data_IF_507804610545
#
_entry.id   IF_507804610545
#
_cell.length_a   1.000
_cell.length_b   1.000
_cell.length_c   1.000
_cell.angle_alpha   90.00
_cell.angle_beta   90.00
_cell.angle_gamma   90.00
#
_symmetry.space_group_name_H-M   'P 1'
#
loop_
_entity.id
_entity.type
_entity.pdbx_description
1 polymer ?
#
# COMPACT_ATOMS: atom_id res chain seq x y z
N UNK A 1 -24.96 -13.75 -21.44
CA UNK A 1 -23.83 -13.30 -22.64
C UNK A 1 -23.52 -12.29 -21.99
N UNK A 2 -23.76 -10.85 -22.21
CA UNK A 2 -23.23 -9.96 -21.73
C UNK A 2 -22.25 -10.04 -20.39
N UNK A 3 -22.79 -10.53 -19.42
CA UNK A 3 -22.19 -10.60 -18.09
C UNK A 3 -20.71 -10.93 -17.99
N UNK A 4 -20.95 -12.54 -18.45
CA UNK A 4 -19.30 -12.95 -18.44
C UNK A 4 -18.36 -12.06 -19.33
N UNK A 5 -18.21 -11.62 -20.64
CA UNK A 5 -16.99 -10.39 -20.87
C UNK A 5 -17.54 -9.93 -20.04
N UNK A 6 -18.12 -9.02 -19.67
CA UNK A 6 -18.09 -8.07 -18.55
C UNK A 6 -17.12 -7.80 -17.52
N UNK A 7 -17.55 -9.03 -16.89
CA UNK A 7 -16.74 -9.82 -15.54
C UNK A 7 -15.27 -10.19 -15.93
N UNK A 8 -14.76 -11.08 -17.36
CA UNK A 8 -13.54 -10.98 -17.86
C UNK A 8 -13.03 -10.09 -18.10
N UNK A 9 -13.52 -8.76 -18.19
CA UNK A 9 -13.05 -7.34 -18.45
C UNK A 9 -12.29 -6.92 -17.32
N UNK A 10 -13.15 -7.06 -16.25
CA UNK A 10 -12.60 -6.29 -15.10
C UNK A 10 -11.63 -7.48 -14.67
N UNK A 11 -11.50 -8.55 -14.73
CA UNK A 11 -10.83 -9.20 -13.98
C UNK A 11 -9.56 -9.38 -14.19
N UNK A 12 -9.20 -8.62 -15.71
CA UNK A 12 -8.12 -8.52 -16.59
C UNK A 12 -8.10 -7.13 -16.71
N UNK A 13 -6.51 -7.25 -16.30
CA UNK A 13 -5.53 -6.09 -16.62
C UNK A 13 -4.69 -6.49 -17.89
N UNK A 14 -4.51 -5.60 -18.77
CA UNK A 14 -3.56 -5.56 -20.27
C UNK A 14 -1.90 -5.87 -19.41
N UNK A 15 -1.45 -6.39 -20.11
CA UNK A 15 0.15 -6.78 -19.45
C UNK A 15 0.91 -5.79 -18.81
N UNK A 16 0.65 -5.06 -20.02
CA UNK A 16 1.26 -3.36 -20.06
C UNK A 16 0.72 -2.88 -18.59
N UNK A 17 -0.37 -2.39 -18.82
CA UNK A 17 -0.87 -1.70 -17.36
C UNK A 17 -0.69 -2.53 -15.94
N UNK A 18 -0.31 -3.70 -15.72
CA UNK A 18 -0.50 -4.77 -15.09
C UNK A 18 0.94 -4.36 -14.46
N UNK A 19 1.98 -4.55 -15.53
CA UNK A 19 3.32 -4.14 -15.34
C UNK A 19 3.69 -3.12 -14.46
N UNK A 20 3.11 -1.84 -15.07
CA UNK A 20 3.07 -0.81 -14.72
C UNK A 20 2.85 -0.44 -13.02
N UNK A 21 1.85 -1.05 -12.96
CA UNK A 21 1.19 -1.00 -11.60
C UNK A 21 1.34 -1.65 -10.68
N UNK A 22 2.55 -2.86 -11.17
CA UNK A 22 2.97 -3.69 -10.19
C UNK A 22 4.47 -2.52 -10.03
N UNK A 23 4.87 -1.75 -10.75
CA UNK A 23 6.38 -1.39 -10.42
C UNK A 23 6.10 0.17 -9.39
N UNK A 24 5.00 0.50 -9.83
CA UNK A 24 4.55 1.39 -8.86
C UNK A 24 4.18 1.13 -7.39
N UNK A 25 3.07 0.01 -7.35
CA UNK A 25 3.07 -0.47 -6.03
C UNK A 25 4.25 -0.61 -5.70
N UNK A 26 5.48 -1.49 -5.99
CA UNK A 26 6.73 -1.73 -5.55
C UNK A 26 7.41 -0.22 -5.22
N UNK A 27 7.04 1.07 -5.85
CA UNK A 27 7.97 1.94 -5.50
C UNK A 27 7.12 2.17 -3.91
N UNK A 28 6.02 2.41 -3.87
CA UNK A 28 4.67 2.71 -3.01
C UNK A 28 5.07 2.03 -1.91
N UNK A 29 5.15 0.57 -1.70
CA UNK A 29 6.00 0.02 -0.89
C UNK A 29 6.90 0.11 -0.08
N UNK A 30 8.51 0.98 -0.66
CA UNK A 30 9.58 1.39 -0.37
C UNK A 30 9.02 2.40 0.58
N UNK A 31 8.00 3.22 0.27
CA UNK A 31 7.83 4.67 0.59
C UNK A 31 7.58 4.55 2.28
N UNK A 32 6.22 3.50 2.06
CA UNK A 32 5.63 2.89 3.07
C UNK A 32 7.21 2.56 4.25
N UNK A 33 7.84 1.90 3.89
CA UNK A 33 8.54 0.77 5.11
C UNK A 33 9.61 2.44 5.38
N UNK A 34 9.70 3.63 4.99
CA UNK A 34 10.58 4.41 5.05
C UNK A 34 9.59 5.40 5.76
N UNK A 35 8.62 5.30 5.95
CA UNK A 35 7.70 6.18 6.66
C UNK A 35 7.42 5.28 8.34
N UNK A 36 7.91 4.22 7.86
CA UNK A 36 7.86 3.20 9.00
C UNK A 36 9.18 3.02 9.75
N UNK A 37 10.15 3.14 9.31
CA UNK A 37 11.37 3.08 10.17
C UNK A 37 10.99 5.07 10.80
N UNK A 38 10.85 6.02 9.59
CA UNK A 38 10.92 6.94 10.64
C UNK A 38 9.78 7.13 11.45
N UNK A 39 8.78 6.37 11.81
CA UNK A 39 8.04 6.51 12.71
C UNK A 39 8.57 5.70 14.27
N UNK A 40 9.14 4.86 13.30
CA UNK A 40 9.64 3.62 14.78
C UNK A 40 10.89 4.91 15.53
N UNK A 41 11.63 5.12 14.63
CA UNK A 41 12.81 6.15 14.83
C UNK A 41 12.09 6.77 16.06
N UNK A 42 10.98 8.02 15.34
CA UNK A 42 10.25 8.99 16.17
C UNK A 42 10.16 8.66 17.53
N UNK A 43 9.55 7.57 17.43
CA UNK A 43 8.67 6.72 18.94
C UNK A 43 10.13 6.29 20.02
N UNK A 44 11.14 6.34 19.24
CA UNK A 44 12.33 5.75 20.42
C UNK A 44 12.36 7.17 21.17
N UNK A 45 11.40 8.51 20.52
CA UNK A 45 12.39 10.08 21.33
C UNK A 45 11.39 9.88 22.44
N UNK A 46 11.80 11.09 23.98
CA UNK A 46 10.68 11.21 24.48
C UNK A 46 10.07 12.53 23.82
N UNK A 47 8.44 12.19 23.99
CA UNK A 47 8.20 13.36 23.26
C UNK A 47 7.32 13.41 23.77
N UNK A 48 6.30 14.66 23.83
CA UNK A 48 4.85 15.24 24.82
C UNK A 48 3.78 14.24 24.39
N UNK A 49 3.21 14.55 25.31
CA UNK A 49 1.56 13.84 25.10
C UNK A 49 1.46 14.21 23.73
N UNK A 50 1.27 15.09 22.96
CA UNK A 50 1.03 15.84 21.92
C UNK A 50 1.35 15.11 21.30
N UNK A 51 2.91 15.26 20.71
CA UNK A 51 3.63 15.09 19.61
C UNK A 51 3.62 13.08 19.57
N UNK A 52 3.41 12.77 20.96
CA UNK A 52 3.32 11.44 20.85
C UNK A 52 1.63 11.31 19.96
N UNK A 53 0.57 11.49 20.47
CA UNK A 53 -0.02 11.20 19.23
C UNK A 53 -0.10 11.10 18.13
N UNK A 54 0.72 12.53 17.59
CA UNK A 54 1.06 12.60 15.91
C UNK A 54 1.92 11.58 15.52
N UNK A 55 2.30 10.95 16.62
CA UNK A 55 3.56 9.71 15.94
C UNK A 55 2.61 8.95 15.77
N UNK A 56 1.90 7.99 16.92
CA UNK A 56 0.76 7.44 16.95
C UNK A 56 0.01 7.17 15.92
N UNK A 57 -0.19 8.33 15.42
CA UNK A 57 -1.32 8.27 14.25
C UNK A 57 -0.34 7.93 12.92
N UNK A 58 0.77 8.39 12.83
CA UNK A 58 1.65 8.19 11.94
C UNK A 58 2.25 6.75 11.44
N UNK A 59 2.60 6.13 12.48
CA UNK A 59 2.32 5.04 12.82
C UNK A 59 1.52 3.83 12.17
N UNK A 60 0.08 4.06 12.76
CA UNK A 60 -1.05 3.31 12.42
C UNK A 60 -1.03 3.75 10.81
N UNK A 61 -1.06 4.88 9.93
CA UNK A 61 -1.51 4.99 9.17
C UNK A 61 -0.98 4.44 8.06
N UNK A 62 0.27 4.21 8.35
CA UNK A 62 1.39 3.58 8.22
C UNK A 62 1.25 2.24 7.81
N UNK A 63 1.03 1.77 8.89
CA UNK A 63 0.81 -0.02 8.83
C UNK A 63 -0.99 -0.60 8.03
N UNK A 64 -1.24 0.64 8.68
CA UNK A 64 -2.86 0.62 7.25
C UNK A 64 -2.40 0.71 5.56
N UNK A 65 -1.95 1.34 5.18
CA UNK A 65 -0.84 1.81 4.22
C UNK A 65 -0.46 0.72 3.31
N UNK A 66 0.54 -0.04 4.35
CA UNK A 66 1.18 -1.06 3.87
C UNK A 66 0.54 -2.36 3.96
N UNK A 67 -0.89 -2.34 4.32
CA UNK A 67 -1.93 -3.60 4.31
C UNK A 67 -2.73 -3.10 3.21
N UNK A 68 -3.07 -2.18 2.26
CA UNK A 68 -3.54 -2.14 1.52
C UNK A 68 -3.06 -1.64 0.30
N UNK A 69 -1.84 -1.88 0.39
CA UNK A 69 -0.61 -1.95 -0.89
C UNK A 69 -0.63 -3.29 -1.08
N UNK A 70 -0.59 -4.07 -0.40
CA UNK A 70 -0.49 -5.70 0.05
C UNK A 70 -1.27 -6.33 -0.54
N UNK A 71 -2.68 -5.68 -0.18
CA UNK A 71 -3.95 -6.20 -0.77
C UNK A 71 -4.00 -5.73 -2.56
N UNK A 72 -4.04 -4.50 -3.06
CA UNK A 72 -3.23 -4.51 -4.41
C UNK A 72 -2.73 -4.95 -4.76
N UNK A 73 -1.61 -5.73 -4.86
CA UNK A 73 -0.17 -6.63 -4.91
C UNK A 73 -1.03 -7.49 -5.44
N UNK A 74 -1.51 -8.32 -4.52
CA UNK A 74 -2.21 -9.41 -4.42
C UNK A 74 -3.28 -9.61 -5.81
N UNK A 75 -4.34 -8.45 -5.35
CA UNK A 75 -4.60 -8.28 -7.12
C UNK A 75 -4.06 -8.73 -7.91
N UNK A 76 -3.06 -7.31 -8.24
CA UNK A 76 -2.10 -7.57 -9.38
C UNK A 76 -1.86 -8.72 -9.74
N UNK A 77 -0.85 -9.78 -9.02
CA UNK A 77 -0.61 -10.82 -9.21
C UNK A 77 -1.79 -11.62 -9.23
N UNK A 78 -3.07 -12.19 -9.09
CA UNK A 78 -3.99 -12.68 -9.68
C UNK A 78 -4.14 -12.17 -11.27
N UNK A 79 -4.32 -11.48 -11.53
CA UNK A 79 -4.55 -10.30 -12.93
C UNK A 79 -3.42 -11.16 -13.60
N UNK A 80 -2.15 -11.56 -13.28
CA UNK A 80 -1.28 -11.02 -14.52
C UNK A 80 -1.37 -12.93 -15.09
#
# INVERSE_FOLDING_TARGET
MGAQPKMETTARIPAEINTRLRALAHDLSNSIETIMQASYLLAQLKLDENTKKWSDLIDQASRDAARINREIREILRASS
#
